data_IF_548222991934
#
_entry.id   IF_548222991934
#
_cell.length_a   1.000
_cell.length_b   1.000
_cell.length_c   1.000
_cell.angle_alpha   90.00
_cell.angle_beta   90.00
_cell.angle_gamma   90.00
#
_symmetry.space_group_name_H-M   'P 1'
#
loop_
_entity.id
_entity.type
_entity.pdbx_description
1 polymer ?
#
# COMPACT_ATOMS: atom_id res chain seq x y z
N UNK A 1 -10.63 13.47 4.54
CA UNK A 1 -10.10 13.13 3.37
C UNK A 1 -9.38 11.65 3.33
N UNK A 2 -9.27 11.24 2.33
CA UNK A 2 -8.76 9.54 2.18
C UNK A 2 -7.07 9.72 1.66
N UNK A 3 -6.18 9.25 2.41
CA UNK A 3 -5.22 9.11 2.33
C UNK A 3 -4.64 8.52 1.16
N UNK A 4 -3.60 9.02 0.04
CA UNK A 4 -3.00 8.77 -1.23
C UNK A 4 -2.42 7.66 -1.05
N UNK A 5 -1.85 7.17 -0.12
CA UNK A 5 -0.60 6.17 0.19
C UNK A 5 -0.13 6.17 1.45
N UNK A 6 0.83 5.69 1.70
CA UNK A 6 1.57 5.12 3.27
C UNK A 6 2.83 5.71 2.63
N UNK A 7 3.20 6.75 4.08
CA UNK A 7 4.56 7.74 3.98
C UNK A 7 5.45 6.38 4.59
N UNK A 8 6.56 6.68 4.19
CA UNK A 8 8.06 5.66 4.74
C UNK A 8 8.83 6.10 5.11
N UNK A 9 9.64 6.55 6.45
CA UNK A 9 10.33 7.12 7.25
C UNK A 9 11.58 5.84 7.01
N UNK A 10 12.83 6.59 6.70
CA UNK A 10 13.78 6.05 7.19
C UNK A 10 14.87 6.73 8.29
N UNK A 11 14.99 5.78 9.57
CA UNK A 11 15.34 6.29 10.80
C UNK A 11 16.60 7.16 11.11
N UNK A 12 17.65 6.96 9.95
CA UNK A 12 18.92 7.75 9.77
C UNK A 12 18.93 8.99 8.88
N UNK A 13 18.22 8.98 8.23
CA UNK A 13 17.70 10.40 7.69
C UNK A 13 16.44 10.99 8.51
N UNK A 14 16.12 10.95 9.41
CA UNK A 14 15.48 11.67 10.22
C UNK A 14 15.14 13.41 10.96
N UNK A 15 16.84 13.31 10.57
CA UNK A 15 17.50 14.55 10.81
C UNK A 15 16.66 16.03 10.43
N UNK A 16 16.37 17.20 10.97
CA UNK A 16 15.24 17.79 10.74
C UNK A 16 16.00 18.77 9.46
N UNK A 17 17.12 18.69 8.62
CA UNK A 17 17.52 19.43 8.01
C UNK A 17 16.85 18.82 6.60
N UNK A 18 16.83 17.36 6.76
CA UNK A 18 16.77 17.05 5.34
C UNK A 18 15.76 15.54 5.34
N UNK A 19 15.13 15.94 6.30
CA UNK A 19 13.76 15.18 5.89
C UNK A 19 12.84 15.18 4.46
N UNK A 20 13.15 14.14 3.14
CA UNK A 20 12.37 14.39 2.33
C UNK A 20 11.72 13.02 1.93
N UNK A 21 10.84 13.75 1.28
CA UNK A 21 9.13 12.78 1.05
C UNK A 21 9.83 11.58 0.38
N UNK A 22 8.92 10.32 1.42
CA UNK A 22 9.61 8.94 1.13
C UNK A 22 7.87 8.12 0.99
N UNK A 23 7.31 7.91 0.37
CA UNK A 23 6.40 7.15 0.20
C UNK A 23 5.75 5.88 -1.06
N UNK A 24 4.76 5.20 -0.53
CA UNK A 24 4.37 4.43 -1.55
C UNK A 24 2.79 4.43 -1.71
N UNK A 25 2.21 5.21 -2.71
CA UNK A 25 1.20 5.41 -3.54
C UNK A 25 -0.17 4.25 -3.25
N UNK A 26 -1.78 4.80 -3.14
CA UNK A 26 -2.34 3.51 -2.62
C UNK A 26 -2.43 2.62 -4.29
N UNK A 27 -2.04 3.47 -5.46
CA UNK A 27 -2.02 1.81 -6.69
C UNK A 27 -0.91 0.78 -6.22
N UNK A 28 0.07 1.47 -5.70
CA UNK A 28 1.22 0.56 -5.21
C UNK A 28 1.40 -0.36 -4.39
N UNK A 29 0.51 -0.51 -2.96
CA UNK A 29 0.34 -1.07 -2.07
C UNK A 29 -0.24 -2.21 -2.03
N UNK A 30 0.04 -3.28 -1.46
CA UNK A 30 -0.05 -4.88 -1.59
C UNK A 30 -1.19 -4.96 -2.31
N UNK A 31 -1.98 -5.70 -3.81
CA UNK A 31 -2.79 -5.62 -4.16
C UNK A 31 -4.17 -5.84 -3.05
N UNK A 32 -5.31 -5.60 -3.35
CA UNK A 32 -6.39 -5.75 -2.56
C UNK A 32 -6.27 -4.48 -1.03
N UNK A 33 -5.67 -4.18 -0.61
CA UNK A 33 -5.25 -3.20 0.31
C UNK A 33 -6.70 -2.33 -0.02
N UNK A 34 -6.85 -1.71 1.30
CA UNK A 34 -7.97 -1.18 1.54
C UNK A 34 -7.76 -0.01 2.98
N UNK A 35 -8.51 1.19 2.51
CA UNK A 35 -8.14 1.98 3.67
C UNK A 35 -9.48 2.50 4.66
N UNK A 36 -9.21 1.58 5.80
CA UNK A 36 -10.42 1.84 6.84
C UNK A 36 -10.26 3.43 7.33
N UNK A 37 -11.59 4.13 6.69
CA UNK A 37 -11.80 5.56 7.14
C UNK A 37 -11.68 5.21 9.74
N UNK A 38 -12.18 4.17 9.79
CA UNK A 38 -12.58 4.41 11.52
C UNK A 38 -11.62 4.24 12.04
N UNK A 39 -10.66 3.80 11.15
CA UNK A 39 -8.80 3.59 11.64
C UNK A 39 -8.01 4.21 12.07
N UNK A 40 -8.30 5.21 10.92
CA UNK A 40 -7.19 6.13 10.01
C UNK A 40 -6.26 5.21 9.15
N UNK A 41 -7.09 3.77 9.03
CA UNK A 41 -5.31 3.26 8.67
C UNK A 41 -5.57 2.34 7.22
N UNK A 42 -4.67 1.39 6.51
CA UNK A 42 -4.44 0.66 5.34
C UNK A 42 -4.39 -0.92 6.21
N UNK A 43 -4.94 -1.21 5.30
CA UNK A 43 -5.38 -3.04 5.88
C UNK A 43 -5.29 -3.69 4.22
N UNK A 44 -4.43 -4.87 4.85
CA UNK A 44 -4.65 -6.35 3.77
C UNK A 44 -6.46 -7.04 4.28
N UNK A 45 -7.71 -7.31 4.00
CA UNK A 45 -8.39 -8.06 4.02
C UNK A 45 -7.49 -9.56 3.90
N UNK A 46 -7.99 -10.12 5.03
CA UNK A 46 -7.22 -11.96 5.03
C UNK A 46 -8.36 -12.95 3.61
N UNK A 47 -9.50 -12.28 3.16
CA UNK A 47 -10.10 -13.00 2.15
C UNK A 47 -8.80 -12.54 0.96
N UNK A 48 -8.26 -11.99 0.70
CA UNK A 48 -7.12 -11.79 -0.46
C UNK A 48 -5.90 -12.84 0.18
N UNK A 49 -5.50 -12.60 0.81
CA UNK A 49 -4.66 -14.41 1.14
C UNK A 49 -4.59 -15.60 1.13
N UNK A 50 -5.70 -15.91 0.80
CA UNK A 50 -5.89 -17.95 0.79
C UNK A 50 -6.53 -17.80 -0.65
N UNK A 51 -6.71 -16.78 -1.61
CA UNK A 51 -7.09 -16.98 -2.70
C UNK A 51 -5.75 -17.14 -3.13
N UNK A 52 -4.24 -16.47 -3.18
CA UNK A 52 -3.27 -16.79 -3.97
C UNK A 52 -2.82 -18.00 -3.46
N UNK A 53 -3.04 -18.50 -2.48
CA UNK A 53 -2.49 -20.24 -1.97
C UNK A 53 -3.46 -21.38 -2.74
N UNK A 54 -4.51 -21.01 -3.71
CA UNK A 54 -5.90 -21.39 -3.94
C UNK A 54 -5.65 -21.99 -5.41
N UNK A 55 -5.05 -21.05 -6.32
CA UNK A 55 -4.69 -21.10 -7.20
C UNK A 55 -3.57 -22.06 -7.81
N UNK A 56 -2.83 -22.96 -7.16
CA UNK A 56 -2.33 -23.85 -8.12
C UNK A 56 -2.44 -25.32 -8.04
N UNK A 57 -3.89 -25.72 -7.48
CA UNK A 57 -4.24 -27.23 -7.49
C UNK A 57 -5.69 -27.14 -8.58
N UNK A 58 -6.23 -26.89 -9.50
CA UNK A 58 -7.50 -27.29 -10.09
C UNK A 58 -6.60 -28.06 -11.27
N UNK A 59 -6.72 -28.97 -11.73
CA UNK A 59 -6.70 -29.88 -12.74
C UNK A 59 -7.59 -30.21 -13.29
N UNK A 60 -8.04 -29.53 -14.41
CA UNK A 60 -9.07 -29.62 -15.71
C UNK A 60 -10.28 -31.00 -14.97
N UNK A 61 -11.59 -30.45 -14.97
CA UNK A 61 -12.19 -31.21 -15.31
C UNK A 61 -13.67 -30.41 -15.37
N UNK A 62 -13.72 -30.67 -16.87
CA UNK A 62 -15.38 -30.27 -17.91
C UNK A 62 -16.51 -31.17 -17.06
N UNK A 63 -18.05 -30.62 -16.99
CA UNK A 63 -18.75 -30.82 -17.39
C UNK A 63 -20.16 -29.74 -17.16
N UNK A 64 -21.12 -29.90 -17.81
CA UNK A 64 -21.94 -29.21 -18.38
C UNK A 64 -23.15 -28.59 -18.05
N UNK A 65 -24.03 -28.20 -18.21
CA UNK A 65 -25.43 -27.48 -17.93
C UNK A 65 -26.48 -27.33 -16.71
N UNK A 66 -27.03 -27.19 -16.02
CA UNK A 66 -28.16 -26.62 -16.37
C UNK A 66 -29.21 -25.80 -14.95
N UNK A 67 -29.42 -24.49 -15.42
CA UNK A 67 -30.66 -23.45 -14.98
C UNK A 67 -31.68 -24.23 -13.55
N UNK A 68 -31.25 -23.32 -13.18
CA UNK A 68 -32.13 -23.35 -11.37
C UNK A 68 -32.68 -21.94 -10.76
N UNK A 69 -33.62 -21.35 -10.95
CA UNK A 69 -33.73 -20.00 -9.83
C UNK A 69 -33.75 -20.67 -8.37
N UNK A 70 -33.10 -19.75 -8.12
CA UNK A 70 -32.90 -19.56 -6.61
C UNK A 70 -32.96 -18.11 -6.44
N UNK A 71 -34.21 -17.53 -5.76
CA UNK A 71 -34.21 -16.06 -5.22
C UNK A 71 -33.34 -16.35 -3.83
N UNK A 72 -32.52 -15.27 -3.34
CA UNK A 72 -31.94 -15.94 -2.13
C UNK A 72 -31.71 -14.19 -1.89
N UNK A 73 -32.62 -13.61 -1.18
CA UNK A 73 -32.76 -12.58 -0.32
C UNK A 73 -31.25 -12.86 1.06
N UNK A 74 -30.23 -12.16 0.50
CA UNK A 74 -28.91 -12.25 1.78
C UNK A 74 -29.30 -10.76 2.15
N UNK A 75 -29.52 -10.78 3.13
CA UNK A 75 -29.63 -9.28 4.19
C UNK A 75 -28.14 -9.26 4.60
N UNK A 76 -27.42 -7.59 4.06
CA UNK A 76 -26.17 -7.65 4.54
C UNK A 76 -26.06 -6.88 5.32
N UNK A 77 -25.97 -7.65 6.61
CA UNK A 77 -25.61 -7.91 7.63
C UNK A 77 -24.22 -7.81 8.07
N UNK A 78 -23.01 -7.23 7.44
CA UNK A 78 -22.21 -7.21 7.62
C UNK A 78 -21.79 -7.31 8.84
N UNK A 79 -21.17 -9.07 8.90
CA UNK A 79 -20.80 -9.63 10.00
C UNK A 79 -19.55 -9.28 10.83
N UNK A 80 -19.55 -9.03 12.13
CA UNK A 80 -18.18 -8.24 12.91
C UNK A 80 -17.08 -9.37 12.73
N UNK A 81 -17.39 -10.32 12.19
CA UNK A 81 -16.59 -11.29 12.26
C UNK A 81 -15.23 -11.07 11.19
N UNK A 82 -16.00 -10.22 10.16
CA UNK A 82 -15.21 -9.83 9.03
C UNK A 82 -14.05 -8.75 9.17
N UNK A 83 -14.72 -7.88 10.46
CA UNK A 83 -13.39 -6.99 11.19
C UNK A 83 -12.16 -7.39 11.72
N UNK A 84 -12.79 -9.10 12.23
CA UNK A 84 -11.32 -9.68 13.14
C UNK A 84 -10.00 -9.61 12.14
N UNK A 85 -10.33 -10.25 10.70
CA UNK A 85 -9.71 -11.01 9.97
C UNK A 85 -8.73 -9.57 9.20
N UNK A 86 -8.48 -8.53 9.75
CA UNK A 86 -7.56 -7.98 8.73
C UNK A 86 -6.22 -7.79 8.92
N UNK A 87 -4.94 -7.42 7.80
CA UNK A 87 -3.72 -7.60 8.41
C UNK A 87 -3.06 -5.65 8.07
N UNK A 88 -3.10 -4.59 8.86
CA UNK A 88 -2.82 -3.36 9.08
C UNK A 88 -1.57 -3.33 8.66
N UNK A 89 -1.16 -2.21 8.19
CA UNK A 89 0.02 -1.50 7.90
C UNK A 89 0.77 -0.60 9.53
N UNK A 90 1.14 -1.18 9.92
CA UNK A 90 1.88 -0.80 11.33
C UNK A 90 2.65 0.38 11.48
N UNK A 91 2.77 1.56 12.13
CA UNK A 91 4.03 2.02 12.44
C UNK A 91 4.89 1.34 13.25
N UNK A 92 6.26 1.75 12.71
CA UNK A 92 7.23 1.38 13.58
C UNK A 92 7.38 0.03 12.47
N UNK A 93 6.29 -0.86 12.25
CA UNK A 93 7.00 -2.42 11.18
C UNK A 93 8.35 -1.67 10.47
N UNK A 94 9.02 -2.82 10.32
CA UNK A 94 10.12 -2.84 9.22
C UNK A 94 9.30 -3.61 7.67
N UNK A 95 9.73 -2.75 6.59
CA UNK A 95 8.79 -2.94 5.31
C UNK A 95 9.55 -3.17 4.30
N UNK A 96 9.90 -3.98 3.19
CA UNK A 96 10.77 -4.13 1.70
C UNK A 96 9.63 -3.21 0.76
N UNK A 97 10.35 -2.69 0.42
CA UNK A 97 9.88 -1.78 -0.38
C UNK A 97 10.95 -1.74 -1.95
N UNK A 98 10.01 -2.22 -2.74
CA UNK A 98 11.05 -1.86 -4.59
C UNK A 98 10.85 -0.34 -4.33
N UNK A 99 12.32 0.41 -4.70
CA UNK A 99 12.09 1.81 -5.24
C UNK A 99 11.71 1.57 -6.52
N UNK A 100 10.74 2.63 -7.18
CA UNK A 100 10.12 3.08 -8.41
C UNK A 100 10.75 4.33 -8.80
N UNK A 101 10.72 5.21 -8.51
CA UNK A 101 11.82 6.72 -8.45
C UNK A 101 12.43 7.20 -7.33
N UNK A 102 13.45 7.98 -7.80
CA UNK A 102 13.83 8.86 -7.34
C UNK A 102 14.12 10.39 -7.52
N UNK A 103 13.63 11.08 -7.53
CA UNK A 103 13.76 12.81 -7.97
C UNK A 103 14.36 13.43 -6.93
N UNK A 104 15.53 13.51 -7.68
CA UNK A 104 16.63 14.96 -7.11
C UNK A 104 16.63 16.14 -7.42
N UNK A 105 15.98 16.84 -6.84
CA UNK A 105 15.87 18.41 -7.53
C UNK A 105 17.53 19.19 -6.81
N UNK A 106 18.49 19.33 -8.42
CA UNK A 106 19.03 20.58 -8.33
C UNK A 106 19.30 21.74 -8.21
N UNK A 107 20.20 22.72 -7.73
CA UNK A 107 20.24 23.68 -6.92
C UNK A 107 20.67 24.78 -8.19
N UNK A 108 19.93 24.33 -10.14
CA UNK A 108 20.63 24.70 -10.96
C UNK A 108 19.05 25.93 -11.60
N UNK A 109 19.03 26.80 -10.84
CA UNK A 109 18.55 27.72 -11.13
C UNK A 109 19.04 29.03 -11.10
N UNK A 110 19.20 29.79 -12.14
CA UNK A 110 20.48 31.00 -12.27
C UNK A 110 20.02 32.40 -11.17
N UNK A 111 21.77 32.59 -10.95
CA UNK A 111 21.52 33.57 -10.48
C UNK A 111 21.11 34.84 -11.11
N UNK A 112 19.46 35.23 -10.90
CA UNK A 112 18.73 36.59 -11.42
C UNK A 112 18.31 36.88 -10.06
N UNK A 113 19.37 37.30 -9.56
CA UNK A 113 18.90 38.69 -8.09
C UNK A 113 17.45 39.54 -7.80
N UNK A 114 16.80 39.25 -6.72
CA UNK A 114 15.82 39.97 -6.63
C UNK A 114 14.66 38.79 -6.19
N UNK A 115 14.22 38.30 -5.45
CA UNK A 115 13.31 37.57 -4.18
C UNK A 115 13.99 36.50 -3.71
N UNK A 116 13.22 36.83 -2.04
CA UNK A 116 13.65 36.40 -0.96
C UNK A 116 12.99 34.76 -0.98
N UNK A 117 13.04 34.31 -1.97
CA UNK A 117 12.06 32.52 -2.35
C UNK A 117 12.91 32.11 -1.90
N UNK A 118 13.19 30.89 -1.01
CA UNK A 118 13.92 29.97 -0.88
C UNK A 118 13.05 28.60 -1.78
N UNK A 119 14.24 27.99 -2.76
CA UNK A 119 14.27 27.48 -3.47
C UNK A 119 13.26 26.30 -3.11
N UNK A 120 11.99 26.10 -4.18
CA UNK A 120 10.95 25.07 -4.65
C UNK A 120 11.28 23.92 -3.77
N UNK A 121 10.79 22.69 -2.69
CA UNK A 121 10.51 21.62 -2.44
C UNK A 121 11.76 20.81 -1.85
N UNK A 122 11.61 19.67 -0.81
CA UNK A 122 12.50 19.19 -0.79
C UNK A 122 13.73 18.28 -2.31
N UNK A 123 14.46 18.39 -1.32
CA UNK A 123 16.19 18.27 -2.32
C UNK A 123 15.66 17.24 -2.90
N UNK A 124 15.34 15.87 -2.42
CA UNK A 124 14.96 14.29 -2.40
C UNK A 124 13.80 14.35 -2.70
N UNK A 125 13.28 13.21 -3.36
CA UNK A 125 11.72 12.18 -3.05
C UNK A 125 11.83 11.07 -3.53
N UNK A 126 11.53 10.20 -2.47
CA UNK A 126 11.42 8.25 -3.03
C UNK A 126 10.14 8.12 -3.33
N UNK A 127 9.58 7.51 -4.17
CA UNK A 127 8.70 6.42 -4.74
C UNK A 127 8.63 5.57 -4.61
N UNK A 128 7.74 4.97 -3.26
CA UNK A 128 8.26 2.89 -3.12
C UNK A 128 6.67 2.40 -3.63
N UNK A 129 7.07 0.79 -3.99
CA UNK A 129 6.30 0.21 -4.03
C UNK A 129 5.86 -1.40 -3.42
N UNK A 130 5.09 -1.81 -2.95
CA UNK A 130 4.72 -3.23 -2.49
C UNK A 130 4.30 -4.02 -3.46
N UNK A 131 4.46 -3.82 -4.56
CA UNK A 131 3.87 -4.79 -6.18
C UNK A 131 5.07 -5.93 -6.28
N UNK A 132 4.72 -7.32 -5.41
CA UNK A 132 5.71 -8.12 -6.02
C UNK A 132 5.57 -9.08 -4.60
N UNK A 133 6.08 -10.43 -4.87
CA UNK A 133 6.46 -11.33 -3.67
C UNK A 133 7.06 -10.47 -2.48
N UNK A 134 7.20 -10.93 -1.43
CA UNK A 134 8.27 -10.53 -0.26
C UNK A 134 8.02 -9.13 -0.40
N UNK A 135 7.67 -8.41 -0.79
CA UNK A 135 7.32 -6.85 -0.69
C UNK A 135 6.28 -6.08 -0.02
N UNK A 136 6.30 -5.34 0.97
CA UNK A 136 5.27 -4.77 2.00
C UNK A 136 6.17 -4.87 3.51
N UNK A 137 5.31 -5.11 4.43
CA UNK A 137 5.36 -5.23 6.15
C UNK A 137 6.32 -6.76 6.15
N UNK A 138 7.24 -7.02 6.65
CA UNK A 138 8.30 -8.21 6.35
C UNK A 138 7.14 -8.92 7.29
N UNK A 139 6.70 -8.71 8.43
CA UNK A 139 6.14 -9.48 9.03
C UNK A 139 4.95 -10.67 8.25
N UNK A 140 4.74 -10.09 7.47
CA UNK A 140 3.22 -10.73 6.31
C UNK A 140 3.97 -12.21 6.09
N UNK A 141 5.39 -11.96 5.66
CA UNK A 141 5.97 -12.90 4.78
C UNK A 141 7.51 -13.79 5.85
N UNK A 142 6.94 -13.78 7.22
CA UNK A 142 7.93 -14.33 7.77
C UNK A 142 7.14 -16.07 8.52
N UNK A 143 7.93 -16.91 7.82
CA UNK A 143 7.80 -18.55 8.41
C UNK A 143 8.28 -18.62 9.34
#
# INVERSE_FOLDING_TARGET
MRPEGIELELPFLTSSVYRFPFYVPQGELVMGSVYEAEKESWCLPFDHLQQNNNNNNEESKTTTTKRGKQTKTTNNKEDETTKKNRNYYQIGEEVTVRILNCIVRGKDSEMTSDDHHPPHGPAMELVGSFLGEGLGPTAWYAE
#
